data_IF_565974940552
#
_entry.id   IF_565974940552
#
_cell.length_a   1.000
_cell.length_b   1.000
_cell.length_c   1.000
_cell.angle_alpha   90.00
_cell.angle_beta   90.00
_cell.angle_gamma   90.00
#
_symmetry.space_group_name_H-M   'P 1'
#
loop_
_entity.id
_entity.type
_entity.pdbx_description
1 polymer ?
#
# COMPACT_ATOMS: atom_id res chain seq x y z
N UNK A 1 7.23 -27.31 29.03
CA UNK A 1 6.90 -27.50 27.42
C UNK A 1 7.67 -25.99 27.31
N UNK A 2 8.57 -26.06 26.19
CA UNK A 2 9.38 -24.64 25.47
C UNK A 2 8.23 -23.77 25.49
N UNK A 3 7.46 -22.52 25.58
CA UNK A 3 6.37 -21.50 25.03
C UNK A 3 7.07 -21.27 23.74
N UNK A 4 6.64 -21.39 22.99
CA UNK A 4 7.04 -20.78 20.96
C UNK A 4 6.49 -20.42 21.31
N UNK A 5 6.79 -19.03 20.47
CA UNK A 5 6.50 -18.13 20.02
C UNK A 5 5.85 -18.34 18.83
N UNK A 6 4.37 -17.78 18.53
CA UNK A 6 3.94 -18.51 17.08
C UNK A 6 3.84 -16.64 16.33
N UNK A 7 5.06 -16.70 15.92
CA UNK A 7 4.62 -15.33 15.01
C UNK A 7 3.62 -15.41 13.33
N UNK A 8 2.97 -14.49 13.31
CA UNK A 8 1.11 -14.52 13.26
C UNK A 8 1.19 -13.41 11.69
N UNK A 9 1.70 -13.89 10.40
CA UNK A 9 1.24 -13.47 9.56
C UNK A 9 -0.07 -12.78 8.91
N UNK A 10 -1.05 -13.69 9.03
CA UNK A 10 -2.28 -13.11 8.54
C UNK A 10 -3.43 -13.97 8.85
N UNK A 11 -4.52 -13.40 8.90
CA UNK A 11 -5.74 -14.27 9.54
C UNK A 11 -6.51 -14.48 7.75
N UNK A 12 -7.58 -15.14 7.51
CA UNK A 12 -8.24 -15.80 6.45
C UNK A 12 -9.19 -16.55 6.86
N UNK A 13 -10.22 -16.28 5.94
CA UNK A 13 -11.61 -17.63 6.09
C UNK A 13 -11.17 -18.91 5.78
N UNK A 14 -11.12 -20.11 6.98
CA UNK A 14 -10.71 -21.41 7.06
C UNK A 14 -10.83 -21.93 5.72
N UNK A 15 -9.98 -22.38 4.81
CA UNK A 15 -10.17 -22.74 3.27
C UNK A 15 -10.91 -23.69 3.25
N UNK A 16 -12.01 -24.52 2.43
CA UNK A 16 -11.90 -25.80 1.80
C UNK A 16 -10.91 -26.25 0.82
N UNK A 17 -10.14 -25.97 0.71
CA UNK A 17 -9.02 -26.33 -0.21
C UNK A 17 -7.57 -26.43 0.27
N UNK A 18 -6.40 -26.97 -0.09
CA UNK A 18 -5.29 -27.23 0.14
C UNK A 18 -4.31 -25.75 0.00
N UNK A 19 -4.13 -25.19 1.19
CA UNK A 19 -3.18 -23.89 1.30
C UNK A 19 -1.78 -24.48 0.54
N UNK A 20 -1.25 -24.03 -0.46
CA UNK A 20 0.14 -24.27 -0.50
C UNK A 20 0.91 -22.49 0.17
N UNK A 21 1.42 -23.42 1.64
CA UNK A 21 2.12 -22.44 2.45
C UNK A 21 3.64 -21.86 1.55
N UNK A 22 3.80 -20.55 1.92
CA UNK A 22 5.14 -20.25 1.20
C UNK A 22 6.28 -20.07 1.95
N UNK A 23 7.54 -20.17 1.40
CA UNK A 23 8.89 -20.42 2.37
C UNK A 23 8.56 -19.17 3.65
N UNK A 24 8.75 -19.17 4.74
CA UNK A 24 9.13 -18.46 5.79
C UNK A 24 9.98 -17.56 6.01
N UNK A 25 10.16 -17.21 6.66
CA UNK A 25 11.46 -16.24 7.12
C UNK A 25 12.90 -17.42 7.58
N UNK A 26 12.42 -18.42 8.85
CA UNK A 26 13.69 -19.09 9.40
C UNK A 26 13.09 -20.33 9.05
N UNK A 27 12.03 -21.01 9.14
CA UNK A 27 11.61 -22.12 9.36
C UNK A 27 10.27 -22.38 8.73
N UNK A 28 9.50 -23.63 8.60
CA UNK A 28 8.21 -23.92 8.01
C UNK A 28 7.02 -23.17 8.41
N UNK A 29 5.91 -22.64 7.63
CA UNK A 29 4.81 -22.17 7.78
C UNK A 29 4.37 -23.18 8.57
N UNK A 30 3.21 -22.78 9.51
CA UNK A 30 2.52 -24.14 10.01
C UNK A 30 0.39 -22.90 10.05
N UNK A 31 -0.20 -23.71 9.80
CA UNK A 31 -1.40 -23.13 9.79
C UNK A 31 -2.73 -23.55 10.66
N UNK A 32 -2.98 -22.95 11.27
CA UNK A 32 -3.60 -23.26 12.58
C UNK A 32 -5.17 -22.39 12.04
N UNK A 33 -6.04 -23.73 12.17
CA UNK A 33 -7.29 -23.54 11.74
C UNK A 33 -8.20 -23.10 13.30
N UNK A 34 -8.83 -22.28 12.78
CA UNK A 34 -10.39 -22.07 13.73
C UNK A 34 -11.31 -22.81 13.15
N UNK A 35 -12.54 -22.60 13.94
CA UNK A 35 -13.84 -22.63 13.07
C UNK A 35 -14.36 -22.36 11.92
N UNK A 36 -14.04 -21.17 11.68
CA UNK A 36 -14.49 -20.16 10.41
C UNK A 36 -12.79 -19.35 10.16
N UNK A 37 -12.15 -18.96 10.75
CA UNK A 37 -10.80 -18.24 10.64
C UNK A 37 -9.73 -18.98 11.07
N UNK A 38 -8.82 -19.03 10.14
CA UNK A 38 -7.21 -19.59 10.17
C UNK A 38 -6.29 -18.89 10.10
N UNK A 39 -5.11 -19.18 10.69
CA UNK A 39 -4.13 -18.17 10.51
C UNK A 39 -2.96 -19.00 10.27
N UNK A 40 -1.55 -18.07 9.49
CA UNK A 40 -0.65 -18.45 9.28
C UNK A 40 0.58 -18.04 10.18
N UNK A 41 1.19 -19.02 10.50
CA UNK A 41 2.08 -19.00 11.87
C UNK A 41 3.65 -19.82 11.49
N UNK A 42 4.30 -18.56 11.83
CA UNK A 42 5.96 -19.82 12.33
C UNK A 42 6.33 -19.45 13.24
N UNK A 43 6.36 -20.39 14.13
CA UNK A 43 7.24 -21.46 15.24
C UNK A 43 8.22 -20.76 15.71
N UNK A 44 8.73 -20.08 16.89
CA UNK A 44 10.01 -20.08 17.08
C UNK A 44 10.33 -18.76 17.22
N UNK A 45 10.04 -18.03 16.01
CA UNK A 45 10.49 -16.35 15.84
C UNK A 45 10.29 -15.50 17.34
N UNK A 46 10.92 -14.89 17.14
CA UNK A 46 11.50 -13.85 18.31
C UNK A 46 11.39 -12.73 17.82
N UNK A 47 11.06 -11.25 17.65
CA UNK A 47 11.33 -9.97 17.09
C UNK A 47 12.31 -9.53 17.59
N UNK A 48 12.37 -10.01 18.66
CA UNK A 48 13.27 -9.13 20.10
C UNK A 48 14.33 -9.96 20.11
N UNK A 49 14.68 -11.06 19.62
CA UNK A 49 16.25 -11.40 18.97
C UNK A 49 17.63 -10.97 18.15
N UNK A 50 16.51 -10.23 17.25
CA UNK A 50 16.99 -9.41 16.20
C UNK A 50 17.33 -8.14 16.33
N UNK A 51 16.74 -7.65 16.92
CA UNK A 51 16.48 -6.24 17.17
C UNK A 51 18.10 -4.97 17.09
N UNK A 52 19.34 -5.72 17.68
CA UNK A 52 20.05 -4.93 17.17
C UNK A 52 21.01 -5.80 15.84
N UNK A 53 20.65 -6.25 14.96
CA UNK A 53 21.04 -6.36 13.44
C UNK A 53 20.20 -5.68 12.94
N UNK A 54 20.23 -4.44 12.35
CA UNK A 54 19.50 -3.59 11.14
C UNK A 54 19.12 -4.74 9.98
N UNK A 55 20.30 -5.34 9.49
CA UNK A 55 20.13 -5.85 8.59
C UNK A 55 18.95 -7.59 8.73
N UNK A 56 19.10 -7.96 9.95
CA UNK A 56 18.48 -8.95 10.03
C UNK A 56 16.99 -8.84 10.43
N UNK A 57 16.57 -7.73 10.63
CA UNK A 57 15.41 -6.75 10.77
C UNK A 57 14.76 -6.30 9.31
N UNK A 58 15.71 -5.81 8.71
CA UNK A 58 15.33 -5.75 7.17
C UNK A 58 15.15 -6.78 6.35
N UNK A 59 16.03 -7.85 6.74
CA UNK A 59 15.11 -9.60 6.06
C UNK A 59 13.95 -10.10 6.40
N UNK A 60 13.61 -9.72 7.58
CA UNK A 60 12.17 -10.43 8.35
C UNK A 60 11.28 -9.80 7.62
N UNK A 61 11.06 -8.23 7.92
CA UNK A 61 10.44 -7.12 7.24
C UNK A 61 9.96 -7.86 6.01
N UNK A 62 10.58 -7.87 5.04
CA UNK A 62 10.89 -8.42 3.43
C UNK A 62 10.22 -9.80 3.31
N UNK A 63 10.65 -10.90 4.35
CA UNK A 63 9.71 -12.04 3.90
C UNK A 63 8.51 -12.21 4.69
N UNK A 64 8.37 -11.41 5.80
CA UNK A 64 6.90 -10.78 6.41
C UNK A 64 6.04 -10.59 5.32
N UNK A 65 6.39 -9.63 4.46
CA UNK A 65 5.66 -9.05 2.90
C UNK A 65 5.42 -9.86 1.95
N UNK A 66 6.67 -11.01 1.70
CA UNK A 66 6.84 -12.08 0.48
C UNK A 66 5.66 -12.89 1.00
N UNK A 67 5.61 -13.81 2.41
CA UNK A 67 4.13 -14.67 2.71
C UNK A 67 3.10 -13.88 2.47
N UNK A 68 2.70 -12.68 2.66
CA UNK A 68 1.65 -11.98 3.06
C UNK A 68 1.17 -11.85 1.38
N UNK A 69 2.08 -11.74 0.58
CA UNK A 69 1.87 -11.28 -1.10
C UNK A 69 1.43 -13.00 -2.05
N UNK A 70 1.97 -13.86 -1.21
CA UNK A 70 2.19 -14.82 -1.50
C UNK A 70 0.44 -15.70 -1.46
N UNK A 71 0.32 -15.61 0.15
CA UNK A 71 -1.08 -15.98 0.34
C UNK A 71 -1.95 -14.90 -0.36
N UNK A 72 -2.10 -13.75 -0.46
CA UNK A 72 -3.25 -12.79 -1.00
C UNK A 72 -3.76 -13.22 -2.21
N UNK A 73 -2.40 -13.50 -3.31
CA UNK A 73 -2.43 -14.58 -4.62
C UNK A 73 -3.98 -15.65 -4.77
N UNK A 74 -3.91 -16.26 -3.27
CA UNK A 74 -4.13 -17.79 -3.56
C UNK A 74 -5.61 -17.18 -2.69
N UNK A 75 -5.95 -16.77 -2.09
CA UNK A 75 -6.87 -16.27 -1.37
C UNK A 75 -6.96 -14.77 -0.65
N UNK A 76 -8.53 -14.83 -0.32
CA UNK A 76 -8.30 -12.44 0.55
C UNK A 76 -7.97 -13.08 2.04
N UNK A 77 -7.16 -12.42 2.65
CA UNK A 77 -6.29 -12.30 4.05
C UNK A 77 -6.56 -10.92 4.38
N UNK A 78 -6.56 -11.13 5.82
CA UNK A 78 -6.12 -10.17 6.90
C UNK A 78 -4.93 -10.18 7.58
N UNK A 79 -4.05 -9.11 6.90
CA UNK A 79 -2.51 -9.04 6.96
C UNK A 79 -2.25 -8.66 8.22
N UNK A 80 -1.45 -8.98 8.89
CA UNK A 80 -1.09 -8.66 10.49
C UNK A 80 -0.15 -7.24 10.20
N UNK A 81 0.11 -6.54 11.34
CA UNK A 81 1.13 -5.35 11.29
C UNK A 81 2.38 -6.81 11.46
N UNK A 82 3.47 -6.31 11.16
CA UNK A 82 5.31 -6.99 11.44
C UNK A 82 5.73 -6.94 12.98
N UNK A 83 5.26 -8.04 13.29
CA UNK A 83 5.63 -8.28 14.95
C UNK A 83 4.97 -8.69 15.57
N UNK A 84 3.77 -9.15 14.94
CA UNK A 84 2.40 -9.63 15.89
C UNK A 84 2.88 -11.36 15.99
N UNK A 85 3.04 -11.30 17.39
CA UNK A 85 3.39 -13.13 17.91
C UNK A 85 2.42 -13.50 18.83
N UNK A 86 1.82 -14.50 18.93
CA UNK A 86 1.22 -15.08 20.01
C UNK A 86 1.96 -16.63 21.13
N UNK A 87 1.97 -16.23 22.19
CA UNK A 87 2.84 -17.07 23.49
C UNK A 87 2.18 -18.70 23.37
N UNK A 88 1.24 -18.54 22.83
CA UNK A 88 0.84 -20.55 22.55
C UNK A 88 0.00 -20.50 21.50
N UNK A 89 -0.24 -21.49 20.73
CA UNK A 89 -1.59 -21.92 20.09
C UNK A 89 -2.93 -21.80 20.79
N UNK A 90 -3.11 -22.18 21.77
CA UNK A 90 -4.42 -22.15 22.36
C UNK A 90 -4.66 -20.67 22.48
N UNK A 91 -3.76 -19.71 23.08
CA UNK A 91 -3.75 -18.19 23.18
C UNK A 91 -4.48 -17.68 21.62
N UNK A 92 -3.66 -18.18 20.50
CA UNK A 92 -4.20 -17.75 19.31
C UNK A 92 -5.65 -17.92 18.56
N UNK A 93 -6.00 -19.28 18.87
CA UNK A 93 -7.13 -19.89 18.73
C UNK A 93 -7.87 -19.53 19.41
N UNK A 94 -7.90 -19.22 20.43
CA UNK A 94 -8.83 -17.77 21.51
C UNK A 94 -9.19 -16.72 20.81
N UNK A 95 -7.97 -16.12 20.32
CA UNK A 95 -8.23 -14.83 20.29
C UNK A 95 -9.03 -14.16 18.74
N UNK A 96 -8.45 -15.70 17.67
CA UNK A 96 -9.11 -15.57 16.22
C UNK A 96 -10.91 -16.23 16.58
N UNK A 97 -10.69 -17.35 17.80
CA UNK A 97 -12.09 -17.51 17.78
C UNK A 97 -13.23 -16.12 18.64
N UNK A 98 -12.76 -15.48 19.18
CA UNK A 98 -13.71 -14.54 20.27
C UNK A 98 -13.30 -13.39 18.89
N UNK A 99 -12.71 -12.85 18.21
CA UNK A 99 -12.90 -12.00 17.03
C UNK A 99 -13.23 -12.79 15.62
N UNK A 100 -13.89 -13.59 15.67
CA UNK A 100 -14.47 -14.46 14.47
C UNK A 100 -15.20 -13.54 13.41
N UNK A 101 -16.21 -12.94 13.74
CA UNK A 101 -17.06 -12.03 13.26
C UNK A 101 -17.39 -11.25 12.59
N UNK A 102 -16.13 -10.50 13.41
CA UNK A 102 -15.46 -9.03 13.23
C UNK A 102 -14.42 -9.05 11.72
N UNK A 103 -13.57 -10.12 12.01
CA UNK A 103 -12.77 -10.56 11.30
C UNK A 103 -13.15 -10.89 9.81
N UNK A 104 -14.24 -12.12 9.90
CA UNK A 104 -15.24 -12.51 8.81
C UNK A 104 -15.69 -11.32 8.26
N UNK A 105 -16.49 -9.97 8.92
CA UNK A 105 -17.02 -9.00 8.24
C UNK A 105 -15.77 -8.41 7.24
N UNK A 106 -15.51 -8.20 7.89
CA UNK A 106 -13.55 -7.25 6.94
C UNK A 106 -12.94 -7.70 6.14
N UNK A 107 -13.15 -9.62 5.99
CA UNK A 107 -12.46 -10.33 4.65
C UNK A 107 -13.55 -10.11 4.20
N UNK A 108 -15.07 -9.99 4.16
CA UNK A 108 -16.16 -9.98 3.56
C UNK A 108 -16.04 -8.94 2.42
N UNK A 109 -15.49 -7.52 3.10
CA UNK A 109 -15.50 -6.05 2.72
C UNK A 109 -14.69 -5.97 1.21
N UNK A 110 -12.79 -7.02 1.72
CA UNK A 110 -12.46 -6.78 0.68
C UNK A 110 -11.97 -8.12 0.05
N UNK A 111 -13.19 -9.00 0.05
CA UNK A 111 -13.45 -10.42 -0.61
C UNK A 111 -12.97 -10.10 -2.36
N UNK A 112 -12.27 -10.30 -3.25
CA UNK A 112 -12.14 -10.28 -4.49
C UNK A 112 -11.28 -8.63 -4.80
N UNK A 113 -10.87 -7.93 -3.62
CA UNK A 113 -10.29 -6.75 -4.35
C UNK A 113 -8.86 -6.93 -4.01
N UNK A 114 -8.34 -5.87 -4.61
CA UNK A 114 -6.81 -5.77 -4.33
C UNK A 114 -6.51 -4.33 -4.49
N UNK A 115 -5.52 -3.98 -3.13
CA UNK A 115 -5.14 -2.58 -3.03
C UNK A 115 -4.42 -1.86 -4.37
N UNK A 116 -4.02 -0.98 -4.68
CA UNK A 116 -3.54 -0.41 -5.57
C UNK A 116 -3.04 0.69 -4.88
N UNK A 117 -1.61 1.53 -5.22
CA UNK A 117 -1.19 2.47 -4.79
C UNK A 117 -0.96 3.07 -5.98
N UNK A 118 -1.65 4.77 -6.45
CA UNK A 118 -1.40 5.99 -7.05
C UNK A 118 -0.51 7.04 -6.76
N UNK A 119 0.74 6.90 -7.36
CA UNK A 119 1.17 7.71 -6.62
C UNK A 119 1.31 9.02 -7.50
N UNK A 120 1.16 10.25 -7.12
CA UNK A 120 0.85 11.55 -7.99
C UNK A 120 2.33 12.66 -7.81
N UNK A 121 3.06 12.62 -8.30
CA UNK A 121 4.13 13.08 -8.45
C UNK A 121 4.45 14.44 -9.39
N UNK A 122 4.81 16.10 -8.71
CA UNK A 122 4.81 16.96 -8.86
C UNK A 122 5.87 17.17 -10.59
N UNK A 123 5.58 18.07 -11.06
CA UNK A 123 6.41 18.18 -12.08
C UNK A 123 6.56 19.77 -11.47
N UNK A 124 8.55 19.65 -12.26
CA UNK A 124 8.98 21.02 -11.19
C UNK A 124 8.98 22.18 -12.31
N UNK A 125 9.19 23.28 -12.24
CA UNK A 125 9.38 24.05 -12.93
C UNK A 125 11.03 24.25 -13.41
N UNK A 126 10.83 24.51 -15.12
CA UNK A 126 12.57 24.26 -15.40
C UNK A 126 13.06 25.82 -14.79
N UNK A 127 14.47 25.72 -14.05
CA UNK A 127 15.30 27.06 -13.93
C UNK A 127 15.48 27.44 -14.50
N UNK A 128 15.01 29.05 -14.94
CA UNK A 128 15.40 30.06 -15.71
C UNK A 128 17.12 29.92 -16.18
N UNK A 129 17.03 29.41 -17.14
CA UNK A 129 18.57 29.65 -17.66
C UNK A 129 19.38 31.26 -17.64
N UNK A 130 20.83 30.89 -17.24
CA UNK A 130 21.35 32.36 -17.02
C UNK A 130 21.73 32.85 -18.64
N UNK A 131 20.76 33.82 -19.04
CA UNK A 131 21.49 34.34 -20.51
C UNK A 131 23.30 34.84 -20.70
N UNK A 132 23.06 33.76 -21.49
CA UNK A 132 24.84 33.59 -22.19
C UNK A 132 24.87 34.93 -23.67
N UNK A 133 24.86 36.20 -22.56
CA UNK A 133 24.96 37.57 -23.14
C UNK A 133 23.74 38.41 -23.73
N UNK A 134 23.32 39.44 -23.21
CA UNK A 134 21.87 40.23 -23.66
C UNK A 134 22.02 41.38 -22.98
N UNK A 135 21.19 42.36 -23.32
CA UNK A 135 21.01 43.92 -22.31
C UNK A 135 20.24 43.99 -21.14
N UNK A 136 20.89 44.42 -20.07
CA UNK A 136 20.14 44.62 -18.81
C UNK A 136 18.41 44.49 -18.93
N UNK A 137 18.06 45.08 -19.82
CA UNK A 137 16.21 45.35 -20.13
C UNK A 137 15.55 43.91 -20.39
N UNK A 138 16.34 43.78 -21.52
CA UNK A 138 15.68 42.26 -21.52
C UNK A 138 15.83 40.86 -20.59
N UNK A 139 16.81 40.97 -19.57
CA UNK A 139 17.01 40.06 -18.58
C UNK A 139 15.89 40.46 -17.54
N UNK A 140 15.83 41.97 -17.31
CA UNK A 140 14.13 42.03 -16.63
C UNK A 140 13.09 41.84 -17.75
N UNK A 141 12.47 41.85 -18.34
CA UNK A 141 11.66 40.99 -19.00
C UNK A 141 11.42 40.12 -19.03
N UNK A 142 12.97 38.86 -19.38
CA UNK A 142 13.04 37.33 -19.34
C UNK A 142 12.42 36.94 -17.54
N UNK A 143 12.70 37.70 -16.73
CA UNK A 143 13.07 37.43 -15.62
C UNK A 143 10.90 37.57 -14.93
N UNK A 144 10.70 38.78 -15.43
CA UNK A 144 9.67 39.16 -15.31
C UNK A 144 8.62 37.88 -16.04
N UNK A 145 8.61 37.48 -17.03
CA UNK A 145 7.95 36.60 -17.76
C UNK A 145 8.34 35.26 -17.06
N UNK A 146 9.32 34.75 -16.66
CA UNK A 146 9.82 33.64 -15.77
C UNK A 146 8.76 33.26 -14.61
N UNK A 147 8.35 34.83 -13.67
CA UNK A 147 7.81 34.44 -12.43
C UNK A 147 6.47 34.39 -12.88
N UNK A 148 5.78 35.22 -13.83
CA UNK A 148 4.87 35.09 -14.11
C UNK A 148 4.05 33.64 -14.53
N UNK A 149 4.65 32.89 -15.65
CA UNK A 149 5.07 32.11 -15.90
C UNK A 149 4.86 30.62 -14.94
N UNK A 150 5.66 30.94 -13.80
CA UNK A 150 5.92 30.08 -12.57
C UNK A 150 4.44 30.13 -11.50
N UNK A 151 4.07 31.47 -11.77
CA UNK A 151 2.93 31.61 -10.68
C UNK A 151 1.48 30.68 -11.49
N UNK A 152 1.68 30.90 -13.07
CA UNK A 152 0.47 30.34 -13.30
C UNK A 152 0.66 28.83 -13.56
N UNK A 153 1.96 28.44 -13.74
CA UNK A 153 2.51 26.90 -13.34
C UNK A 153 1.78 26.48 -12.15
N UNK A 154 1.98 27.19 -11.24
CA UNK A 154 1.73 26.63 -9.75
C UNK A 154 0.21 26.84 -9.22
N UNK A 155 -0.36 27.46 -10.10
CA UNK A 155 -2.04 28.07 -9.63
C UNK A 155 -2.55 26.73 -10.73
N UNK A 156 -1.80 26.59 -11.75
CA UNK A 156 -2.86 25.28 -12.78
C UNK A 156 -2.68 24.01 -11.92
N UNK A 157 -1.46 23.64 -11.87
CA UNK A 157 -0.70 22.33 -10.67
C UNK A 157 -1.80 22.45 -9.48
N UNK A 158 -1.84 23.51 -8.63
CA UNK A 158 -2.78 22.87 -7.50
C UNK A 158 -4.29 22.49 -7.80
N UNK A 159 -4.75 23.70 -9.06
CA UNK A 159 -6.39 23.34 -9.63
C UNK A 159 -6.02 21.97 -10.04
N UNK A 160 -5.31 21.41 -10.54
CA UNK A 160 -5.13 19.87 -11.19
C UNK A 160 -5.72 19.05 -10.19
N UNK A 161 -4.37 19.25 -9.14
CA UNK A 161 -4.60 18.15 -7.58
C UNK A 161 -5.80 18.35 -7.13
N UNK A 162 -6.05 19.43 -6.74
CA UNK A 162 -7.77 19.66 -6.06
C UNK A 162 -8.52 18.99 -6.84
N UNK A 163 -9.24 19.06 -8.35
CA UNK A 163 -9.57 18.04 -9.01
C UNK A 163 -9.30 16.73 -8.88
N UNK A 164 -8.52 16.24 -9.16
CA UNK A 164 -7.84 14.81 -9.33
C UNK A 164 -8.56 14.34 -8.15
N UNK A 165 -8.05 14.66 -6.49
CA UNK A 165 -8.25 14.37 -5.37
C UNK A 165 -10.04 14.45 -5.13
N UNK A 166 -10.14 15.15 -6.05
CA UNK A 166 -12.14 15.35 -5.41
C UNK A 166 -12.81 13.93 -6.93
N UNK A 167 -11.98 14.35 -7.77
CA UNK A 167 -12.64 13.31 -8.55
C UNK A 167 -12.19 11.78 -8.43
N UNK A 168 -11.32 10.96 -7.84
CA UNK A 168 -10.72 9.67 -7.08
C UNK A 168 -12.15 9.51 -5.61
N UNK A 169 -11.68 10.71 -5.08
CA UNK A 169 -12.70 10.51 -3.68
C UNK A 169 -13.71 10.21 -3.97
N UNK A 170 -14.86 11.07 -5.05
CA UNK A 170 -15.75 10.82 -5.55
C UNK A 170 -16.24 9.42 -6.17
N UNK A 171 -15.43 8.76 -7.09
CA UNK A 171 -15.52 7.84 -7.64
C UNK A 171 -15.36 6.96 -6.78
N UNK A 172 -14.50 6.41 -6.27
CA UNK A 172 -14.27 5.02 -5.06
C UNK A 172 -14.91 5.33 -3.62
N UNK A 173 -14.75 6.87 -3.09
CA UNK A 173 -15.40 6.57 -2.19
C UNK A 173 -14.71 6.17 -0.48
N UNK A 174 -15.61 4.90 0.28
CA UNK A 174 -14.62 4.24 1.13
C UNK A 174 -13.78 3.82 0.62
N UNK A 175 -13.32 3.29 -0.57
CA UNK A 175 -12.70 2.43 -0.97
C UNK A 175 -11.23 3.17 -1.98
N UNK A 176 -11.15 4.53 -1.42
CA UNK A 176 -9.84 5.40 -1.83
C UNK A 176 -9.71 6.38 -0.45
N UNK A 177 -7.98 5.57 0.01
CA UNK A 177 -7.40 6.80 0.75
C UNK A 177 -6.37 7.75 0.70
N UNK A 178 -7.12 9.05 0.67
CA UNK A 178 -5.71 10.03 0.19
C UNK A 178 -4.68 10.21 1.17
N UNK A 179 -3.32 10.44 1.07
CA UNK A 179 -2.56 11.21 1.46
C UNK A 179 -1.96 12.12 0.96
N UNK A 180 -2.03 13.23 1.28
CA UNK A 180 -1.24 14.74 0.42
C UNK A 180 -0.23 14.95 1.65
N UNK A 181 1.27 14.62 0.76
CA UNK A 181 2.32 15.31 1.34
C UNK A 181 2.44 16.29 0.45
N UNK A 182 3.80 16.86 0.98
CA UNK A 182 4.48 17.98 0.26
C UNK A 182 5.03 17.85 -1.24
N UNK A 183 5.48 16.20 -1.26
CA UNK A 183 6.20 16.14 -2.07
C UNK A 183 5.64 15.26 -3.45
N UNK A 184 4.53 14.29 -2.87
CA UNK A 184 3.63 14.06 -3.42
C UNK A 184 2.91 13.26 -3.02
N UNK A 185 1.23 13.51 -4.09
CA UNK A 185 -0.37 12.27 -3.40
C UNK A 185 0.00 11.18 -3.47
N UNK A 186 -0.51 10.34 -2.47
CA UNK A 186 -0.78 9.28 -2.82
C UNK A 186 -2.33 8.53 -2.62
N UNK A 187 -2.31 7.79 -3.35
CA UNK A 187 -4.02 7.39 -3.02
C UNK A 187 -3.80 5.58 -3.27
N UNK A 188 -4.42 5.21 -1.80
CA UNK A 188 -4.40 4.35 -2.19
C UNK A 188 -6.08 3.63 -2.15
N UNK A 189 -5.94 2.55 -2.90
CA UNK A 189 -7.13 2.08 -3.97
C UNK A 189 -7.71 0.76 -3.46
N UNK A 190 -8.71 0.25 -3.09
CA UNK A 190 -9.28 -0.74 -3.22
C UNK A 190 -10.18 -0.91 -4.10
N UNK A 191 -9.66 -1.85 -5.06
CA UNK A 191 -10.14 -2.31 -6.61
C UNK A 191 -10.64 -3.53 -6.46
N UNK A 192 -11.53 -4.04 -7.41
CA UNK A 192 -11.84 -5.43 -8.17
C UNK A 192 -10.86 -6.20 -8.53
N UNK A 193 -10.46 -7.07 -8.90
CA UNK A 193 -9.69 -8.08 -9.77
C UNK A 193 -9.83 -7.99 -10.66
N UNK A 194 -11.00 -8.11 -11.35
CA UNK A 194 -11.28 -7.80 -12.97
C UNK A 194 -11.42 -6.30 -13.56
N UNK A 195 -11.45 -5.30 -12.33
CA UNK A 195 -11.44 -3.99 -12.92
C UNK A 195 -10.32 -3.71 -12.97
N UNK A 196 -8.84 -3.88 -12.86
CA UNK A 196 -7.69 -3.40 -13.25
C UNK A 196 -7.12 -2.93 -14.57
N UNK A 197 -8.29 -3.37 -15.28
CA UNK A 197 -7.85 -2.74 -16.90
C UNK A 197 -8.62 -1.18 -17.19
N UNK A 198 -9.76 -1.55 -15.97
CA UNK A 198 -10.48 -0.33 -16.19
C UNK A 198 -9.85 0.96 -15.50
N UNK A 199 -9.20 0.52 -14.23
CA UNK A 199 -8.23 1.32 -13.18
C UNK A 199 -7.32 1.82 -14.22
N UNK A 200 -6.48 1.23 -15.08
CA UNK A 200 -5.27 1.43 -16.00
C UNK A 200 -5.93 2.37 -16.81
N UNK A 201 -6.92 2.00 -17.59
CA UNK A 201 -7.84 3.61 -18.63
C UNK A 201 -8.20 4.53 -17.65
N UNK A 202 -8.48 4.41 -16.66
CA UNK A 202 -8.69 5.63 -15.85
C UNK A 202 -7.68 6.21 -15.57
N UNK A 203 -6.50 6.23 -14.98
CA UNK A 203 -5.19 6.47 -15.03
C UNK A 203 -4.37 7.33 -16.02
N UNK A 204 -4.37 6.60 -17.01
CA UNK A 204 -4.27 7.21 -18.52
C UNK A 204 -4.79 8.68 -18.61
N UNK A 205 -6.64 8.08 -18.82
CA UNK A 205 -7.25 9.61 -19.21
C UNK A 205 -7.04 10.68 -17.84
N UNK A 206 -6.63 10.52 -16.62
CA UNK A 206 -6.06 11.46 -15.28
C UNK A 206 -4.67 12.05 -15.88
N UNK A 207 -3.76 11.44 -16.33
CA UNK A 207 -2.48 11.66 -17.19
C UNK A 207 -2.44 12.57 -18.03
N UNK A 208 -3.58 12.37 -18.34
CA UNK A 208 -4.05 13.56 -19.95
C UNK A 208 -4.42 15.11 -19.45
N UNK A 209 -5.63 14.62 -18.78
CA UNK A 209 -5.69 16.07 -17.77
C UNK A 209 -4.62 16.40 -16.74
N UNK A 210 -4.33 16.02 -16.29
CA UNK A 210 -2.98 16.53 -15.25
C UNK A 210 -1.70 16.97 -15.05
N UNK A 211 -1.42 17.39 -17.03
CA UNK A 211 -0.32 17.39 -17.54
C UNK A 211 1.33 18.08 -16.18
N UNK A 212 0.81 18.70 -15.27
CA UNK A 212 1.92 19.04 -14.37
C UNK A 212 1.75 17.88 -13.31
N UNK A 213 1.93 16.89 -13.83
CA UNK A 213 1.78 15.43 -12.47
C UNK A 213 2.12 14.31 -13.12
N UNK A 214 3.00 13.24 -13.10
CA UNK A 214 3.35 11.88 -13.42
C UNK A 214 2.45 11.38 -12.25
N UNK A 215 1.34 10.30 -12.86
CA UNK A 215 0.73 9.67 -12.02
C UNK A 215 1.59 8.25 -12.47
N UNK A 216 1.50 7.40 -11.37
CA UNK A 216 2.46 6.11 -11.02
C UNK A 216 1.83 4.98 -10.22
N UNK A 217 0.89 4.28 -11.63
CA UNK A 217 0.33 2.98 -10.32
C UNK A 217 1.10 1.81 -9.92
N UNK A 218 1.45 1.77 -8.50
CA UNK A 218 1.75 0.15 -8.31
C UNK A 218 1.28 -0.89 -8.80
N UNK A 219 1.88 -1.79 -8.72
CA UNK A 219 1.38 -3.93 -8.60
C UNK A 219 0.17 -3.58 -7.54
N UNK A 220 -0.58 -4.66 -7.26
CA UNK A 220 -1.92 -5.20 -6.78
C UNK A 220 -0.81 -5.56 -4.95
N UNK A 221 -1.31 -5.07 -4.33
CA UNK A 221 -0.90 -5.24 -3.15
C UNK A 221 -1.73 -6.06 -1.91
N UNK A 222 -1.67 -6.58 -1.04
CA UNK A 222 -2.51 -7.31 -0.25
C UNK A 222 -3.06 -5.80 0.50
N UNK A 223 -4.79 -5.75 1.31
CA UNK A 223 -4.73 -4.53 1.55
C UNK A 223 -4.56 -4.05 3.12
N UNK A 224 -3.71 -3.35 2.61
CA UNK A 224 -2.70 -3.11 4.46
C UNK A 224 -3.47 -1.90 5.15
N UNK A 225 -3.98 -1.01 4.08
CA UNK A 225 -4.84 0.62 4.51
C UNK A 225 -6.22 0.47 4.39
N UNK A 226 -6.73 -0.95 4.23
CA UNK A 226 -8.41 -1.10 4.52
C UNK A 226 -8.97 -1.93 5.40
N UNK A 227 -7.85 -2.16 6.31
CA UNK A 227 -8.47 -3.73 7.39
C UNK A 227 -8.07 -2.93 9.02
#
# INVERSE_FOLDING_TARGET
MRSQNFYTYAFFNTPDFPVNLPSGNLGELVLINGKNISAVVEPGISVESSQNDDDQVIKMVLAHDRVICELSRQMTVLPLRFGTYFISEDTLLNHIESHAQEYQEKLNSIQGKNEYTLKVVPHKVEELAKPSGGNGKDYFLAKKQYYEQQKSFFAAQNQEKSHLINLITETYQSSAIVQDRAEEVRFHLLVNYYDKALLLEQVLSWQEKCPHWNLILGEPLPPYHFI
#
